data_IF_492394042312
#
_entry.id   IF_492394042312
#
_cell.length_a   1.000
_cell.length_b   1.000
_cell.length_c   1.000
_cell.angle_alpha   90.00
_cell.angle_beta   90.00
_cell.angle_gamma   90.00
#
_symmetry.space_group_name_H-M   'P 1'
#
loop_
_entity.id
_entity.type
_entity.pdbx_description
1 polymer ?
#
# COMPACT_ATOMS: atom_id res chain seq x y z
N UNK A 1 -44.84 41.70 39.48
CA UNK A 1 -44.61 40.32 39.29
C UNK A 1 -43.52 39.91 37.96
N UNK A 2 -42.29 39.90 38.49
CA UNK A 2 -41.49 39.90 37.37
C UNK A 2 -41.06 38.71 36.67
N UNK A 3 -41.17 38.04 35.75
CA UNK A 3 -41.26 36.77 35.13
C UNK A 3 -39.90 36.83 34.94
N UNK A 4 -39.04 35.91 35.31
CA UNK A 4 -38.00 35.43 34.76
C UNK A 4 -37.70 34.35 34.48
N UNK A 5 -37.78 34.65 32.72
CA UNK A 5 -37.74 33.56 32.21
C UNK A 5 -36.04 33.26 32.03
N UNK A 6 -35.11 32.36 33.10
CA UNK A 6 -34.23 31.76 32.33
C UNK A 6 -34.39 30.89 31.11
N UNK A 7 -33.36 31.53 30.40
CA UNK A 7 -33.26 30.22 29.17
C UNK A 7 -32.02 28.95 29.56
N UNK A 8 -32.40 28.10 29.25
CA UNK A 8 -31.49 27.25 29.34
C UNK A 8 -30.23 26.85 28.18
N UNK A 9 -29.08 27.75 28.95
CA UNK A 9 -28.00 27.24 27.75
C UNK A 9 -28.31 26.03 27.21
N UNK A 10 -28.41 25.64 25.84
CA UNK A 10 -28.16 24.69 25.12
C UNK A 10 -26.93 24.10 24.78
N UNK A 11 -25.94 23.79 25.54
CA UNK A 11 -24.46 23.34 25.31
C UNK A 11 -24.79 22.45 24.14
N UNK A 12 -24.24 23.23 22.97
CA UNK A 12 -24.16 21.89 21.65
C UNK A 12 -22.78 21.69 22.01
N UNK A 13 -22.31 20.21 22.34
CA UNK A 13 -21.34 19.30 22.09
C UNK A 13 -21.24 19.17 20.56
N UNK A 14 -20.29 19.96 20.02
CA UNK A 14 -19.98 19.43 18.69
C UNK A 14 -19.20 18.21 18.91
N UNK A 15 -19.39 17.00 18.69
CA UNK A 15 -18.60 15.77 18.46
C UNK A 15 -17.80 16.10 17.30
N UNK A 16 -16.68 16.40 17.42
CA UNK A 16 -15.39 16.50 16.47
C UNK A 16 -14.87 15.02 16.18
N UNK A 17 -16.19 14.16 14.68
CA UNK A 17 -15.77 13.51 14.26
C UNK A 17 -14.33 13.42 14.18
N UNK A 18 -13.23 12.76 14.69
CA UNK A 18 -12.05 12.53 14.27
C UNK A 18 -11.87 11.63 13.04
N UNK A 19 -12.15 11.77 11.81
CA UNK A 19 -11.80 10.97 10.46
C UNK A 19 -10.86 10.70 10.84
N UNK A 20 -10.51 9.33 10.95
CA UNK A 20 -8.71 8.87 11.01
C UNK A 20 -8.76 8.36 9.98
N UNK A 21 -8.11 9.29 8.96
CA UNK A 21 -7.98 9.41 7.01
C UNK A 21 -6.42 7.83 7.24
N UNK A 22 -6.63 6.84 6.83
CA UNK A 22 -6.06 6.01 6.53
C UNK A 22 -4.90 6.58 5.38
N UNK A 23 -3.68 6.78 6.16
CA UNK A 23 -2.83 7.50 4.91
C UNK A 23 -2.50 7.17 3.59
N UNK A 24 -3.15 7.46 2.96
CA UNK A 24 -3.03 6.72 1.28
C UNK A 24 -1.49 6.60 1.31
N UNK A 25 -0.91 5.67 0.61
CA UNK A 25 -0.22 5.27 -0.16
C UNK A 25 0.95 6.03 -0.96
N UNK A 26 2.07 6.24 -0.49
CA UNK A 26 3.10 7.24 -1.17
C UNK A 26 4.12 6.34 -2.12
N UNK A 27 3.91 6.85 -3.37
CA UNK A 27 4.29 6.63 -5.03
C UNK A 27 5.69 6.64 -4.85
N UNK A 28 6.18 7.59 -4.15
CA UNK A 28 7.60 8.11 -4.17
C UNK A 28 8.25 7.32 -3.26
N UNK A 29 7.37 7.21 -1.75
CA UNK A 29 8.32 6.17 -0.52
C UNK A 29 8.25 4.81 -1.23
N UNK A 30 7.29 4.28 -1.97
CA UNK A 30 7.13 3.13 -2.59
C UNK A 30 8.78 3.04 -3.88
N UNK A 31 8.77 3.79 -4.66
CA UNK A 31 9.73 3.55 -5.34
C UNK A 31 11.52 3.34 -4.55
N UNK A 32 11.59 4.68 -3.66
CA UNK A 32 12.58 4.20 -3.09
C UNK A 32 12.93 3.10 -2.39
N UNK A 33 11.97 2.53 -1.69
CA UNK A 33 11.81 1.17 -1.20
C UNK A 33 12.27 -0.04 -2.00
N UNK A 34 11.29 0.06 -3.24
CA UNK A 34 11.60 -0.82 -4.42
C UNK A 34 13.00 -0.67 -4.95
N UNK A 35 13.63 0.35 -4.52
CA UNK A 35 15.27 0.45 -4.70
C UNK A 35 16.02 -0.37 -3.88
N UNK A 36 15.59 -0.32 -3.33
CA UNK A 36 16.67 -1.19 -1.70
C UNK A 36 15.93 -2.58 -1.69
N UNK A 37 14.81 -3.10 -1.94
CA UNK A 37 14.29 -4.34 -2.03
C UNK A 37 14.48 -4.90 -3.22
N UNK A 38 13.30 -4.11 -3.85
CA UNK A 38 12.92 -5.08 -5.18
C UNK A 38 13.60 -4.99 -6.24
N UNK A 39 14.31 -4.02 -6.90
CA UNK A 39 14.85 -4.05 -8.06
C UNK A 39 15.96 -4.61 -8.63
N UNK A 40 16.15 -5.42 -7.52
CA UNK A 40 17.72 -6.32 -8.10
C UNK A 40 17.18 -7.77 -9.05
N UNK A 41 16.35 -8.10 -8.57
CA UNK A 41 15.30 -9.07 -9.43
C UNK A 41 14.44 -8.79 -10.13
N UNK A 42 13.69 -7.76 -9.79
CA UNK A 42 12.26 -7.14 -10.74
C UNK A 42 12.33 -6.04 -11.52
N UNK A 43 13.72 -5.09 -11.38
CA UNK A 43 13.86 -4.09 -11.62
C UNK A 43 12.91 -2.89 -11.30
N UNK A 44 13.90 -1.76 -11.96
CA UNK A 44 12.74 -0.69 -11.28
C UNK A 44 11.23 -0.23 -12.07
N UNK A 45 11.58 -0.59 -13.49
CA UNK A 45 10.18 -0.91 -14.21
C UNK A 45 9.52 -1.30 -14.35
N UNK A 46 9.88 -2.07 -13.26
CA UNK A 46 8.70 -3.31 -12.80
C UNK A 46 8.84 -4.67 -13.82
N UNK A 47 9.56 -4.30 -14.84
CA UNK A 47 9.98 -5.16 -16.25
C UNK A 47 11.07 -6.39 -15.88
N UNK A 48 10.82 -7.54 -15.17
CA UNK A 48 11.52 -8.59 -15.15
C UNK A 48 12.36 -8.81 -16.34
N UNK A 49 13.49 -9.26 -16.47
CA UNK A 49 13.97 -10.07 -17.60
C UNK A 49 14.48 -11.60 -17.30
N UNK A 50 14.50 -12.25 -16.12
CA UNK A 50 14.50 -13.53 -15.63
C UNK A 50 13.41 -13.80 -15.50
N UNK A 51 13.04 -15.13 -16.21
CA UNK A 51 11.29 -15.75 -16.44
C UNK A 51 11.07 -16.07 -15.07
N UNK A 52 11.94 -16.49 -14.29
CA UNK A 52 11.30 -16.57 -12.90
C UNK A 52 11.04 -15.62 -11.67
N UNK A 53 11.24 -14.37 -12.10
CA UNK A 53 11.08 -13.14 -11.36
C UNK A 53 9.59 -12.67 -12.07
N UNK A 54 8.55 -12.79 -11.54
CA UNK A 54 7.26 -12.01 -12.15
C UNK A 54 7.56 -10.70 -12.53
N UNK A 55 6.71 -10.08 -13.49
CA UNK A 55 6.56 -8.70 -13.84
C UNK A 55 5.77 -8.06 -13.05
N UNK A 56 5.67 -7.20 -12.48
CA UNK A 56 4.91 -6.69 -11.60
C UNK A 56 4.29 -5.06 -11.97
N UNK A 57 5.05 -4.36 -13.03
CA UNK A 57 4.44 -3.22 -13.63
C UNK A 57 3.04 -3.15 -13.80
N UNK A 58 2.50 -1.71 -13.47
CA UNK A 58 0.43 -2.38 -13.90
C UNK A 58 0.02 -3.02 -13.12
N UNK A 59 0.53 -3.90 -11.90
CA UNK A 59 -0.20 -4.96 -11.26
C UNK A 59 -1.20 -4.43 -10.21
N UNK A 60 -2.50 -5.07 -9.96
CA UNK A 60 -3.61 -4.10 -8.70
C UNK A 60 -2.48 -3.94 -7.65
N UNK A 61 -2.72 -3.12 -7.32
CA UNK A 61 -2.05 -2.83 -5.82
C UNK A 61 -1.91 -3.87 -4.69
N UNK A 62 -3.94 -3.84 -4.52
CA UNK A 62 -4.16 -5.08 -3.89
C UNK A 62 -3.72 -6.17 -3.58
N UNK A 63 -3.67 -6.91 -4.78
CA UNK A 63 -3.32 -8.17 -5.25
C UNK A 63 -1.82 -8.28 -4.71
N UNK A 64 -1.23 -7.11 -5.41
CA UNK A 64 0.65 -7.13 -4.71
C UNK A 64 0.96 -6.99 -3.45
N UNK A 65 0.20 -5.86 -2.61
CA UNK A 65 -0.10 -5.76 -0.69
C UNK A 65 -0.63 -7.66 -0.71
N UNK A 66 -1.71 -7.94 -1.09
CA UNK A 66 -2.06 -9.41 -0.42
C UNK A 66 -0.65 -10.33 -0.64
N UNK A 67 -0.29 -10.43 -1.81
CA UNK A 67 1.06 -11.20 -2.41
C UNK A 67 1.92 -11.13 -0.87
N UNK A 68 2.58 -9.81 -0.96
CA UNK A 68 3.35 -9.15 0.35
C UNK A 68 3.58 -9.98 1.27
N UNK A 69 1.71 -9.72 2.12
CA UNK A 69 1.28 -10.46 3.21
C UNK A 69 1.81 -11.58 3.75
N UNK A 70 1.07 -12.41 2.52
CA UNK A 70 1.48 -13.49 2.48
C UNK A 70 2.29 -14.24 2.14
N UNK A 71 3.52 -13.70 1.38
CA UNK A 71 4.97 -14.03 1.91
C UNK A 71 5.16 -13.88 3.31
N UNK A 72 5.17 -12.78 3.06
CA UNK A 72 5.80 -12.55 4.83
C UNK A 72 5.15 -13.45 6.48
N UNK A 73 3.65 -14.05 5.96
CA UNK A 73 2.97 -14.69 6.88
C UNK A 73 3.43 -16.06 6.77
N UNK A 74 3.81 -16.05 5.39
CA UNK A 74 3.78 -18.06 5.46
C UNK A 74 2.80 -18.16 4.63
N UNK A 75 2.02 -17.60 4.24
CA UNK A 75 0.31 -18.37 3.65
C UNK A 75 0.69 -18.87 2.08
N UNK A 76 1.65 -17.66 1.67
CA UNK A 76 2.23 -17.92 0.21
C UNK A 76 3.59 -18.41 0.47
N UNK A 77 3.99 -19.66 -0.43
CA UNK A 77 5.87 -20.19 -0.08
C UNK A 77 6.94 -19.79 -1.27
N UNK A 78 7.46 -19.23 -0.99
CA UNK A 78 8.52 -18.95 -1.99
C UNK A 78 9.77 -18.07 -0.63
N UNK A 79 10.77 -19.29 -0.61
CA UNK A 79 12.04 -18.89 0.57
C UNK A 79 12.72 -17.16 0.04
N UNK A 80 12.78 -17.06 -1.30
CA UNK A 80 12.86 -16.19 -1.65
C UNK A 80 12.21 -14.46 -1.54
N UNK A 81 10.70 -14.86 -2.18
CA UNK A 81 9.88 -13.73 -1.25
C UNK A 81 9.66 -13.62 0.10
N UNK A 82 9.58 -14.93 1.01
CA UNK A 82 9.43 -14.92 1.83
C UNK A 82 10.88 -13.75 2.83
N UNK A 83 11.89 -13.91 2.03
CA UNK A 83 13.05 -13.18 3.22
C UNK A 83 12.89 -11.75 2.57
N UNK A 84 12.65 -11.48 1.55
CA UNK A 84 12.25 -10.14 0.86
C UNK A 84 11.18 -9.25 1.58
N UNK A 85 10.12 -9.93 2.20
CA UNK A 85 8.86 -9.25 2.96
C UNK A 85 9.00 -9.29 4.01
N UNK A 86 9.71 -10.14 4.96
CA UNK A 86 10.28 -10.20 6.01
C UNK A 86 10.59 -8.83 7.07
N UNK A 87 11.37 -8.15 6.03
CA UNK A 87 11.45 -6.84 7.04
C UNK A 87 11.18 -5.42 6.40
N UNK A 88 9.41 -5.98 5.91
CA UNK A 88 8.53 -4.82 4.87
C UNK A 88 7.90 -4.43 5.78
N UNK A 89 7.59 -3.31 6.28
CA UNK A 89 6.29 -2.87 7.59
C UNK A 89 5.04 -2.84 6.55
N UNK A 90 3.81 -3.08 7.24
CA UNK A 90 2.81 -2.70 6.52
C UNK A 90 2.76 -1.16 5.45
N UNK A 91 3.02 -0.46 5.47
CA UNK A 91 3.25 1.24 5.16
C UNK A 91 4.56 0.75 4.13
N UNK A 92 5.28 -0.12 4.25
CA UNK A 92 6.44 -0.46 2.96
C UNK A 92 5.70 -1.11 1.90
N UNK A 93 4.74 -2.28 2.19
CA UNK A 93 3.94 -3.28 1.59
C UNK A 93 2.71 -2.42 0.42
N UNK A 94 2.51 -1.19 1.22
CA UNK A 94 1.01 -0.53 0.76
C UNK A 94 2.01 0.37 -0.42
N UNK A 95 3.19 1.17 0.17
CA UNK A 95 4.02 2.23 -0.64
C UNK A 95 4.50 1.47 -2.28
N UNK A 96 5.21 0.18 -2.10
CA UNK A 96 5.52 -0.55 -3.02
C UNK A 96 4.81 -1.18 -3.97
N UNK A 97 3.62 -1.40 -3.48
CA UNK A 97 2.30 -1.98 -4.35
C UNK A 97 2.28 -0.80 -4.81
N UNK A 98 2.12 0.11 -4.73
CA UNK A 98 1.69 1.68 -5.15
C UNK A 98 2.38 1.75 -6.42
N UNK A 99 3.82 1.69 -5.89
CA UNK A 99 4.58 2.51 -7.03
C UNK A 99 4.87 1.87 -7.91
N UNK A 100 4.68 -0.25 -7.85
CA UNK A 100 4.58 -0.95 -8.93
C UNK A 100 3.31 -0.58 -9.54
N UNK A 101 2.20 -1.01 -9.14
CA UNK A 101 1.21 -0.46 -10.07
C UNK A 101 0.80 1.14 -10.83
N UNK A 102 1.70 2.34 -10.48
CA UNK A 102 1.60 3.26 -11.49
C UNK A 102 2.15 3.15 -12.84
N UNK A 103 3.03 1.85 -12.43
CA UNK A 103 3.84 1.99 -13.76
C UNK A 103 3.54 1.16 -14.82
N UNK A 104 3.37 1.49 -16.49
CA UNK A 104 3.13 1.43 -17.57
C UNK A 104 3.38 -0.21 -17.43
N UNK A 105 2.20 -0.97 -17.66
CA UNK A 105 1.71 -2.62 -17.59
C UNK A 105 2.11 -3.10 -18.73
N UNK A 106 3.20 -4.07 -19.36
CA UNK A 106 3.61 -4.59 -20.44
C UNK A 106 3.09 -5.53 -20.62
N UNK A 107 1.81 -5.58 -21.58
CA UNK A 107 0.75 -6.20 -21.92
C UNK A 107 1.02 -6.98 -23.31
N UNK A 108 1.89 -7.76 -23.27
CA UNK A 108 2.67 -8.85 -24.38
C UNK A 108 0.74 -9.30 -25.00
N UNK A 109 0.29 -8.93 -25.63
CA UNK A 109 -0.82 -9.32 -26.40
C UNK A 109 -0.52 -10.06 -27.49
N UNK A 110 0.36 -10.94 -27.03
CA UNK A 110 -0.06 -12.13 -28.18
C UNK A 110 -1.50 -12.79 -28.23
N UNK A 111 -2.01 -12.30 -29.00
CA UNK A 111 -2.87 -13.11 -29.32
C UNK A 111 -2.48 -14.12 -30.83
#
# INVERSE_FOLDING_TARGET
MKMNRTLPAVLAVVAALASGHAAAADVEAGKKKAQEVCAACHNMDGISTIAEYPKLAGQYPEYMAKALRDYKSGARKNPIMAGMAAGLTQKDIDDVSAYFASLPPVLSSRM
#
